data_IF_633344212671
#
_entry.id   IF_633344212671
#
_cell.length_a   1.000
_cell.length_b   1.000
_cell.length_c   1.000
_cell.angle_alpha   90.00
_cell.angle_beta   90.00
_cell.angle_gamma   90.00
#
_symmetry.space_group_name_H-M   'P 1'
#
loop_
_entity.id
_entity.type
_entity.pdbx_description
1 polymer ?
#
# COMPACT_ATOMS: atom_id res chain seq x y z
N UNK A 1 -25.45 77.28 5.53
CA UNK A 1 -26.12 76.05 6.25
C UNK A 1 -25.88 74.59 5.51
N UNK A 2 -24.89 74.09 5.71
CA UNK A 2 -24.22 72.59 5.58
C UNK A 2 -24.94 71.93 6.55
N UNK A 3 -26.13 70.45 5.28
CA UNK A 3 -26.58 69.76 5.86
C UNK A 3 -25.42 68.40 6.42
N UNK A 4 -25.00 68.55 7.62
CA UNK A 4 -24.35 67.25 8.22
C UNK A 4 -24.59 66.11 7.79
N UNK A 5 -24.26 65.16 6.79
CA UNK A 5 -25.12 63.62 6.71
C UNK A 5 -24.25 62.80 7.72
N UNK A 6 -25.03 62.82 8.59
CA UNK A 6 -25.08 61.70 9.74
C UNK A 6 -24.91 60.35 9.09
N UNK A 7 -24.30 59.56 8.75
CA UNK A 7 -24.31 58.21 8.60
C UNK A 7 -24.07 57.14 9.93
N UNK A 8 -25.41 56.74 9.82
CA UNK A 8 -25.71 55.56 11.05
C UNK A 8 -24.83 54.35 11.24
N UNK A 9 -23.64 54.28 11.82
CA UNK A 9 -23.01 53.33 12.17
C UNK A 9 -23.40 51.99 11.23
N UNK A 10 -22.36 51.74 9.76
CA UNK A 10 -21.91 50.67 9.60
C UNK A 10 -22.09 49.64 10.72
N UNK A 11 -22.68 48.65 10.97
CA UNK A 11 -22.89 47.93 12.49
C UNK A 11 -21.66 46.57 12.18
N UNK A 12 -21.46 46.20 13.22
CA UNK A 12 -20.88 44.93 13.22
C UNK A 12 -20.51 44.43 11.77
N UNK A 13 -19.12 44.69 11.61
CA UNK A 13 -18.17 43.25 10.64
C UNK A 13 -18.19 42.62 12.03
N UNK A 14 -19.08 41.44 11.62
CA UNK A 14 -19.06 40.06 12.32
C UNK A 14 -17.43 39.95 12.51
N UNK A 15 -17.09 39.57 13.55
CA UNK A 15 -16.03 38.23 13.48
C UNK A 15 -16.45 36.98 13.24
N UNK A 16 -16.59 37.07 11.38
CA UNK A 16 -16.61 35.67 10.82
C UNK A 16 -15.35 35.57 11.50
N UNK A 17 -15.42 34.32 12.53
CA UNK A 17 -14.68 33.39 13.12
C UNK A 17 -14.12 32.99 12.17
N UNK A 18 -12.74 33.03 11.65
CA UNK A 18 -12.35 32.12 10.49
C UNK A 18 -12.18 30.42 11.57
N UNK A 19 -13.12 29.90 10.38
CA UNK A 19 -13.92 28.18 11.35
C UNK A 19 -12.09 27.81 10.70
N UNK A 20 -11.36 27.37 11.72
CA UNK A 20 -9.59 27.25 11.61
C UNK A 20 -10.23 25.21 10.74
N UNK A 21 -10.02 25.34 9.54
CA UNK A 21 -9.83 24.15 8.33
C UNK A 21 -9.01 23.74 9.33
N UNK A 22 -9.57 22.85 10.12
CA UNK A 22 -9.02 21.48 10.97
C UNK A 22 -9.23 20.81 9.74
N UNK A 23 -8.52 20.37 8.70
CA UNK A 23 -7.73 19.09 8.13
C UNK A 23 -7.64 18.02 8.75
N UNK A 24 -8.47 17.43 9.31
CA UNK A 24 -8.13 16.04 9.73
C UNK A 24 -6.73 15.43 9.28
N UNK A 25 -5.77 15.71 9.65
CA UNK A 25 -4.67 14.95 9.41
C UNK A 25 -4.29 13.67 10.03
N UNK A 26 -5.11 12.58 9.23
CA UNK A 26 -5.14 11.15 10.00
C UNK A 26 -3.31 11.08 10.76
N UNK A 27 -3.54 11.21 12.25
CA UNK A 27 -3.19 11.16 12.63
C UNK A 27 -1.72 10.20 12.26
N UNK A 28 -0.34 11.59 12.80
CA UNK A 28 0.88 10.37 12.30
C UNK A 28 0.95 9.18 13.51
N UNK A 29 0.57 9.11 14.87
CA UNK A 29 0.39 7.76 15.38
C UNK A 29 -0.04 6.78 14.89
N UNK A 30 -0.26 6.98 13.78
CA UNK A 30 -1.35 5.87 12.98
C UNK A 30 0.01 4.80 11.72
N UNK A 31 0.61 5.76 11.31
CA UNK A 31 2.00 5.53 10.69
C UNK A 31 2.91 4.75 11.47
N UNK A 32 3.07 5.74 12.57
CA UNK A 32 4.27 5.23 13.22
C UNK A 32 3.89 3.47 13.91
N UNK A 33 2.11 3.15 14.11
CA UNK A 33 1.97 1.92 14.72
C UNK A 33 1.98 1.11 13.40
N UNK A 34 1.71 1.56 12.07
CA UNK A 34 1.84 0.52 10.96
C UNK A 34 3.63 0.50 10.55
N UNK A 35 4.57 1.35 11.05
CA UNK A 35 5.83 1.13 10.94
C UNK A 35 6.07 -0.15 11.46
N UNK A 36 5.94 0.16 12.96
CA UNK A 36 6.10 -0.43 13.95
C UNK A 36 6.22 -2.23 13.76
N UNK A 37 4.37 -2.26 13.36
CA UNK A 37 4.34 -3.63 12.51
C UNK A 37 4.95 -3.97 11.57
N UNK A 38 5.39 -2.99 10.51
CA UNK A 38 6.09 -3.76 9.57
C UNK A 38 7.58 -3.77 9.82
N UNK A 39 7.97 -3.09 11.09
CA UNK A 39 9.53 -3.71 11.74
C UNK A 39 9.02 -4.89 12.33
N UNK A 40 8.38 -5.27 12.89
CA UNK A 40 8.23 -6.70 13.29
C UNK A 40 7.91 -7.76 12.38
N UNK A 41 7.17 -7.75 11.28
CA UNK A 41 7.55 -8.41 10.47
C UNK A 41 8.61 -8.93 9.48
N UNK A 42 9.04 -8.03 9.12
CA UNK A 42 10.43 -7.98 9.08
C UNK A 42 12.08 -8.71 9.67
N UNK A 43 11.74 -8.51 10.86
CA UNK A 43 12.58 -8.90 12.15
C UNK A 43 11.75 -10.63 11.87
N UNK A 44 10.40 -10.90 12.19
CA UNK A 44 10.21 -12.07 11.95
C UNK A 44 10.21 -13.30 10.59
N UNK A 45 10.63 -11.78 9.23
CA UNK A 45 11.09 -13.07 8.22
C UNK A 45 13.04 -13.35 8.40
N UNK A 46 13.67 -12.31 9.12
CA UNK A 46 14.86 -12.96 9.20
C UNK A 46 15.05 -13.73 10.20
N UNK A 47 14.42 -14.03 11.56
CA UNK A 47 14.49 -14.85 12.73
C UNK A 47 13.83 -15.84 11.51
N UNK A 48 12.70 -16.46 10.98
CA UNK A 48 12.48 -17.15 10.45
C UNK A 48 13.71 -18.22 9.78
N UNK A 49 14.72 -17.43 8.66
CA UNK A 49 15.30 -17.51 7.89
C UNK A 49 17.21 -18.15 8.90
N UNK A 50 17.15 -17.57 10.18
CA UNK A 50 18.09 -17.78 10.87
C UNK A 50 17.57 -19.14 12.06
N UNK A 51 16.64 -19.56 12.43
CA UNK A 51 15.73 -20.74 12.47
C UNK A 51 15.61 -22.05 11.85
N UNK A 52 15.37 -21.78 10.91
CA UNK A 52 15.92 -22.53 9.34
C UNK A 52 16.96 -23.33 9.36
N UNK A 53 18.18 -22.28 9.64
CA UNK A 53 19.72 -22.94 9.44
C UNK A 53 20.11 -23.62 11.16
N UNK A 54 19.65 -23.54 11.67
CA UNK A 54 19.60 -24.01 12.95
C UNK A 54 18.97 -25.31 13.13
N UNK A 55 17.38 -25.79 13.54
CA UNK A 55 16.56 -26.40 13.46
C UNK A 55 16.43 -27.16 12.07
N UNK A 56 16.85 -28.26 11.55
CA UNK A 56 16.52 -28.55 10.66
C UNK A 56 15.54 -29.43 9.94
N UNK A 57 14.54 -27.64 9.70
CA UNK A 57 13.39 -27.97 9.05
C UNK A 57 13.27 -28.53 8.09
N UNK A 58 11.89 -28.95 7.81
CA UNK A 58 11.81 -29.10 6.39
C UNK A 58 11.53 -27.98 5.37
N UNK A 59 12.48 -27.60 4.07
CA UNK A 59 12.96 -26.45 3.49
C UNK A 59 11.39 -25.91 2.97
N UNK A 60 10.37 -26.88 2.65
CA UNK A 60 9.03 -26.76 2.47
C UNK A 60 8.42 -25.85 3.19
N UNK A 61 8.22 -25.91 4.36
CA UNK A 61 7.82 -25.39 5.61
C UNK A 61 8.78 -23.74 5.90
N UNK A 62 9.40 -23.43 5.63
CA UNK A 62 10.27 -22.12 6.11
C UNK A 62 9.54 -21.40 4.89
N UNK A 63 9.91 -21.74 4.00
CA UNK A 63 9.22 -21.13 2.38
C UNK A 63 7.81 -20.83 2.74
N UNK A 64 7.00 -22.04 3.22
CA UNK A 64 5.62 -21.45 3.48
C UNK A 64 5.26 -20.44 4.05
N UNK A 65 6.15 -20.64 5.49
CA UNK A 65 6.30 -19.78 6.36
C UNK A 65 6.40 -17.97 6.13
N UNK A 66 7.85 -17.68 5.02
CA UNK A 66 8.57 -16.90 4.69
C UNK A 66 6.79 -16.39 3.78
N UNK A 67 6.63 -16.92 2.97
CA UNK A 67 5.66 -16.40 1.74
C UNK A 67 3.97 -16.15 2.46
N UNK A 68 3.76 -16.78 3.69
CA UNK A 68 2.40 -16.16 4.59
C UNK A 68 2.79 -14.62 5.44
N UNK A 69 3.97 -14.50 5.42
CA UNK A 69 4.51 -13.35 6.30
C UNK A 69 4.69 -12.41 4.86
N UNK A 70 5.66 -12.71 3.78
CA UNK A 70 5.46 -11.52 3.06
C UNK A 70 3.71 -11.05 2.62
N UNK A 71 3.17 -11.84 2.14
CA UNK A 71 1.22 -11.88 1.69
C UNK A 71 1.19 -10.88 3.10
N UNK A 72 1.57 -11.34 4.19
CA UNK A 72 0.61 -10.23 5.30
C UNK A 72 1.54 -8.58 5.47
N UNK A 73 2.95 -8.48 4.90
CA UNK A 73 3.46 -7.63 4.98
C UNK A 73 3.12 -6.82 3.75
N UNK A 74 3.09 -7.44 2.13
CA UNK A 74 2.42 -6.65 1.20
C UNK A 74 0.82 -5.88 1.61
N UNK A 75 -0.01 -6.90 2.09
CA UNK A 75 -1.47 -6.38 2.54
C UNK A 75 -1.24 -5.02 3.56
N UNK A 76 -0.69 -5.36 4.59
CA UNK A 76 -0.41 -3.89 5.39
C UNK A 76 0.37 -2.74 4.48
N UNK A 77 1.09 -2.79 3.81
CA UNK A 77 1.45 -1.52 3.35
C UNK A 77 0.61 -0.96 1.81
N UNK A 78 -0.27 -1.59 1.09
CA UNK A 78 -0.71 -1.63 0.23
C UNK A 78 -2.25 -0.44 1.03
N UNK A 79 -2.89 -0.87 2.08
CA UNK A 79 -3.33 -0.83 2.69
C UNK A 79 -3.26 0.58 3.65
N UNK A 80 -2.50 0.97 4.24
CA UNK A 80 -1.86 2.17 5.00
C UNK A 80 -0.41 2.91 3.89
N UNK A 81 0.52 2.41 2.89
CA UNK A 81 1.44 2.79 2.73
C UNK A 81 0.90 3.61 1.58
N UNK A 82 0.30 2.95 0.93
CA UNK A 82 -0.42 3.39 -0.26
C UNK A 82 -1.77 4.27 -0.58
N UNK A 83 -2.09 4.77 1.03
CA UNK A 83 -3.26 5.60 1.18
C UNK A 83 -4.74 4.70 0.64
N UNK A 84 -4.78 3.87 0.30
CA UNK A 84 -5.84 3.43 -0.45
C UNK A 84 -6.87 2.68 0.50
N UNK A 85 -6.80 2.53 1.74
CA UNK A 85 -8.40 3.05 2.57
C UNK A 85 -8.55 4.05 2.64
N UNK A 86 -7.78 5.18 2.72
CA UNK A 86 -7.68 6.48 3.05
C UNK A 86 -8.41 7.38 1.27
N UNK A 87 -8.47 6.94 0.43
CA UNK A 87 -8.44 7.42 -0.56
C UNK A 87 -9.41 7.33 -1.28
N UNK A 88 -10.04 8.51 -2.28
CA UNK A 88 -11.22 8.08 -2.77
C UNK A 88 -11.65 6.90 -3.80
N UNK A 89 -12.82 6.59 -3.75
CA UNK A 89 -13.31 5.38 -4.44
C UNK A 89 -12.85 4.69 -5.84
N UNK A 90 -12.78 5.94 -6.34
CA UNK A 90 -12.32 5.51 -7.84
C UNK A 90 -10.64 5.25 -7.89
N UNK A 91 -9.85 6.06 -6.79
CA UNK A 91 -8.93 5.64 -6.41
C UNK A 91 -8.38 4.02 -5.58
N UNK A 92 -9.80 4.24 -5.36
CA UNK A 92 -9.30 2.09 -4.90
C UNK A 92 -9.68 1.27 -5.95
N UNK A 93 -10.71 1.91 -6.94
CA UNK A 93 -10.97 0.55 -7.55
C UNK A 93 -9.76 0.70 -9.15
N UNK A 94 -9.05 1.63 -9.01
CA UNK A 94 -7.96 1.53 -9.98
C UNK A 94 -6.87 0.86 -9.53
N UNK A 95 -6.17 1.09 -8.03
CA UNK A 95 -5.53 0.57 -7.39
C UNK A 95 -5.82 -1.49 -7.37
N UNK A 96 -7.08 -1.39 -7.77
CA UNK A 96 -7.20 -2.55 -7.44
C UNK A 96 -7.61 -3.60 -9.20
N UNK A 97 -8.11 -2.61 -9.98
CA UNK A 97 -7.57 -2.58 -11.59
C UNK A 97 -6.29 -3.44 -11.58
N UNK A 98 -5.11 -2.39 -11.13
CA UNK A 98 -3.40 -2.42 -11.18
C UNK A 98 -3.52 -3.58 -10.75
N UNK A 99 -3.71 -3.89 -9.30
CA UNK A 99 -3.16 -5.58 -8.94
C UNK A 99 -3.63 -6.07 -9.74
N UNK A 100 -5.15 -6.54 -10.33
CA UNK A 100 -5.95 -7.81 -10.94
C UNK A 100 -5.31 -7.59 -12.43
N UNK A 101 -4.39 -6.75 -12.87
CA UNK A 101 -3.66 -6.60 -14.39
C UNK A 101 -2.53 -7.17 -13.99
N UNK A 102 -1.64 -6.52 -12.33
CA UNK A 102 -0.16 -7.25 -12.47
C UNK A 102 -0.66 -8.77 -12.53
N UNK A 103 -1.20 -9.31 -11.64
CA UNK A 103 -1.66 -10.84 -11.37
C UNK A 103 -2.09 -11.29 -12.60
N UNK A 104 -2.48 -10.94 -13.61
CA UNK A 104 -3.16 -11.47 -15.08
C UNK A 104 -1.49 -11.84 -15.72
N UNK A 105 -0.46 -10.36 -15.62
CA UNK A 105 0.13 -10.73 -16.25
C UNK A 105 1.64 -11.62 -15.64
N UNK A 106 1.65 -11.65 -14.59
CA UNK A 106 2.67 -12.63 -13.49
C UNK A 106 2.07 -13.84 -14.12
N UNK A 107 1.01 -14.59 -14.32
CA UNK A 107 0.15 -15.61 -14.36
C UNK A 107 0.49 -15.99 -15.84
N UNK A 108 0.08 -15.30 -16.96
CA UNK A 108 0.22 -15.18 -18.22
C UNK A 108 1.84 -15.70 -18.31
N UNK A 109 2.68 -14.62 -18.51
CA UNK A 109 4.56 -14.72 -18.65
C UNK A 109 4.45 -16.00 -17.93
N UNK A 110 4.39 -16.47 -16.26
CA UNK A 110 4.79 -17.65 -15.77
C UNK A 110 4.31 -18.69 -16.83
N UNK A 111 2.83 -18.98 -17.58
CA UNK A 111 2.30 -20.02 -17.97
C UNK A 111 3.44 -20.43 -19.44
N UNK A 112 3.64 -19.31 -19.86
CA UNK A 112 4.69 -18.93 -21.13
C UNK A 112 5.96 -19.38 -20.63
N UNK A 113 6.51 -18.90 -19.91
CA UNK A 113 7.34 -19.34 -19.39
C UNK A 113 7.54 -21.25 -19.38
N UNK A 114 6.39 -21.90 -18.70
CA UNK A 114 6.66 -23.06 -18.64
C UNK A 114 6.00 -23.85 -19.42
N UNK A 115 5.34 -23.46 -21.04
CA UNK A 115 5.21 -23.80 -21.90
C UNK A 115 5.77 -23.99 -23.01
N UNK A 116 7.17 -23.17 -22.19
CA UNK A 116 8.17 -23.25 -23.42
C UNK A 116 9.04 -24.16 -23.77
N UNK A 117 8.77 -25.50 -22.73
CA UNK A 117 9.54 -26.68 -22.62
C UNK A 117 9.72 -27.76 -23.97
N UNK A 118 10.29 -27.17 -24.80
CA UNK A 118 11.12 -28.15 -25.71
C UNK A 118 11.91 -27.28 -26.82
N UNK A 119 13.07 -27.45 -26.78
CA UNK A 119 14.05 -27.49 -28.18
C UNK A 119 13.91 -28.16 -29.32
N UNK A 120 13.67 -27.97 -30.31
CA UNK A 120 13.23 -28.55 -31.86
C UNK A 120 13.71 -29.98 -31.81
N UNK A 121 13.45 -30.84 -32.04
CA UNK A 121 13.91 -32.10 -32.22
C UNK A 121 15.24 -31.97 -33.38
N UNK A 122 16.57 -32.32 -32.80
CA UNK A 122 17.70 -32.47 -33.93
C UNK A 122 17.54 -32.60 -35.23
N UNK A 123 17.62 -31.71 -36.42
CA UNK A 123 16.97 -31.54 -37.68
C UNK A 123 18.49 -32.85 -38.53
N UNK A 124 18.38 -33.67 -39.06
CA UNK A 124 19.08 -34.34 -39.62
C UNK A 124 20.48 -34.20 -40.17
N UNK A 125 21.69 -34.23 -39.83
CA UNK A 125 23.32 -33.72 -39.90
C UNK A 125 22.97 -34.04 -40.91
N UNK A 126 23.89 -33.23 -42.58
CA UNK A 126 24.64 -33.82 -44.02
C UNK A 126 25.53 -34.77 -43.77
#
# INVERSE_FOLDING_TARGET
MARSHANPGHGAHGSDTGAEHSHGHIGQATYYKVFAALMVLMALTVGAWWIEGIIALPRLLGVAIAMTIAIAKTVLIVLFFMHVKVSERATQLYAAAAFLGFAILVIITMGDYFARGWPPPPGPLP
#
